data_IF_658202291861
#
_entry.id   IF_658202291861
#
_cell.length_a   1.000
_cell.length_b   1.000
_cell.length_c   1.000
_cell.angle_alpha   90.00
_cell.angle_beta   90.00
_cell.angle_gamma   90.00
#
_symmetry.space_group_name_H-M   'P 1'
#
loop_
_entity.id
_entity.type
_entity.pdbx_description
1 polymer ?
#
# COMPACT_ATOMS: atom_id res chain seq x y z
N UNK A 1 -9.09 35.46 -0.12
CA UNK A 1 -7.80 36.10 0.68
C UNK A 1 -8.50 35.51 2.06
N UNK A 2 -9.55 36.61 2.45
CA UNK A 2 -10.24 36.67 3.63
C UNK A 2 -10.66 35.06 4.24
N UNK A 3 -10.79 34.12 3.39
CA UNK A 3 -11.17 32.51 4.14
C UNK A 3 -10.30 32.12 4.60
N UNK A 4 -9.24 32.17 4.21
CA UNK A 4 -7.78 31.22 4.75
C UNK A 4 -7.10 31.71 5.85
N UNK A 5 -7.46 32.81 6.29
CA UNK A 5 -6.48 33.98 7.53
C UNK A 5 -7.82 34.22 8.62
N UNK A 6 -8.87 33.30 8.28
CA UNK A 6 -9.91 33.26 9.29
C UNK A 6 -9.96 31.88 9.84
N UNK A 7 -9.28 31.86 11.19
CA UNK A 7 -9.06 30.94 11.98
C UNK A 7 -10.09 30.01 12.19
N UNK A 8 -11.95 30.52 12.64
CA UNK A 8 -12.79 30.54 13.01
C UNK A 8 -13.59 29.83 12.13
N UNK A 9 -13.42 29.82 10.61
CA UNK A 9 -13.59 29.18 9.55
C UNK A 9 -13.20 27.38 9.52
N UNK A 10 -11.95 27.10 10.22
CA UNK A 10 -11.45 25.61 9.94
C UNK A 10 -12.08 24.81 11.29
N UNK A 11 -11.93 23.41 10.10
CA UNK A 11 -12.45 22.62 11.56
C UNK A 11 -11.48 22.08 12.55
N UNK A 12 -11.58 21.42 13.47
CA UNK A 12 -10.63 20.87 13.98
C UNK A 12 -9.36 20.09 14.00
N UNK A 13 -8.25 20.46 13.88
CA UNK A 13 -6.78 19.40 12.99
C UNK A 13 -7.30 18.40 13.24
N UNK A 14 -7.30 17.38 11.98
CA UNK A 14 -6.82 16.03 12.03
C UNK A 14 -5.14 15.35 12.59
N UNK A 15 -5.35 15.27 13.98
CA UNK A 15 -3.84 14.75 13.98
C UNK A 15 -3.77 13.22 13.49
N UNK A 16 -3.10 13.42 12.47
CA UNK A 16 -2.50 11.70 11.99
C UNK A 16 -1.76 11.75 12.55
N UNK A 17 -1.65 10.33 13.52
CA UNK A 17 -0.14 9.87 13.66
C UNK A 17 0.04 8.84 12.68
N UNK A 18 1.47 9.24 11.93
CA UNK A 18 2.30 8.42 10.97
C UNK A 18 2.18 7.18 11.23
N UNK A 19 2.20 5.93 11.09
CA UNK A 19 2.27 4.79 11.14
C UNK A 19 3.87 4.57 11.35
N UNK A 20 3.84 3.83 12.48
CA UNK A 20 5.24 3.39 12.66
C UNK A 20 6.12 2.69 11.82
N UNK A 21 7.00 2.86 11.35
CA UNK A 21 7.84 2.09 9.93
C UNK A 21 7.99 0.80 10.57
N UNK A 22 7.27 -0.17 10.16
CA UNK A 22 7.31 -1.66 10.83
C UNK A 22 8.95 -2.70 9.87
N UNK A 23 10.06 -2.33 10.82
CA UNK A 23 11.06 -2.87 10.01
C UNK A 23 10.96 -4.54 9.64
N UNK A 24 11.12 -4.77 8.63
CA UNK A 24 11.27 -6.24 8.25
C UNK A 24 12.88 -6.24 7.58
N UNK A 25 13.43 -8.02 7.93
CA UNK A 25 14.02 -8.28 7.97
C UNK A 25 14.32 -9.81 6.84
N UNK A 26 15.27 -9.30 6.51
CA UNK A 26 15.63 -10.13 4.68
C UNK A 26 16.79 -10.80 4.91
N UNK A 27 16.94 -12.48 4.24
CA UNK A 27 18.37 -12.78 4.13
C UNK A 27 18.90 -11.89 3.27
N UNK A 28 20.35 -12.09 3.56
CA UNK A 28 21.21 -10.98 2.50
C UNK A 28 21.13 -11.13 1.32
N UNK A 29 21.22 -12.29 0.33
CA UNK A 29 20.70 -12.85 -0.80
C UNK A 29 19.29 -12.37 -1.30
N UNK A 30 18.55 -12.02 -0.61
CA UNK A 30 17.14 -11.07 -1.01
C UNK A 30 17.47 -10.29 -1.07
N UNK A 31 18.00 -9.68 -0.10
CA UNK A 31 17.83 -7.94 -0.16
C UNK A 31 19.00 -7.27 -1.28
N UNK A 32 19.83 -8.42 -1.51
CA UNK A 32 20.21 -7.80 -2.64
C UNK A 32 19.81 -7.77 -3.89
N UNK A 33 19.29 -9.15 -4.03
CA UNK A 33 17.96 -9.18 -5.62
C UNK A 33 17.47 -7.94 -5.17
N UNK A 34 16.45 -7.99 -4.29
CA UNK A 34 15.74 -6.65 -4.14
C UNK A 34 16.09 -5.02 -4.73
N UNK A 35 17.14 -5.11 -4.06
CA UNK A 35 17.85 -3.78 -4.44
C UNK A 35 18.41 -3.90 -5.90
N UNK A 36 18.87 -4.78 -7.04
CA UNK A 36 19.30 -4.81 -8.11
C UNK A 36 17.86 -4.37 -8.72
N UNK A 37 16.81 -5.22 -8.15
CA UNK A 37 15.49 -5.03 -9.18
C UNK A 37 14.76 -3.43 -8.60
N UNK A 38 14.76 -3.07 -7.44
CA UNK A 38 14.62 -1.41 -7.45
C UNK A 38 15.05 -0.63 -8.45
N UNK A 39 16.57 -0.89 -8.31
CA UNK A 39 17.24 -0.22 -9.52
C UNK A 39 16.84 0.00 -10.87
N UNK A 40 16.33 -1.34 -11.05
CA UNK A 40 15.65 -1.37 -13.07
C UNK A 40 14.72 -0.65 -12.68
N UNK A 41 13.57 -0.68 -11.76
CA UNK A 41 12.66 0.07 -11.75
C UNK A 41 12.53 1.79 -11.30
N UNK A 42 13.61 2.08 -11.49
CA UNK A 42 13.63 3.47 -10.89
C UNK A 42 13.39 3.77 -9.53
N UNK A 43 13.94 2.79 -8.69
CA UNK A 43 12.69 3.38 -7.39
C UNK A 43 13.77 4.18 -6.51
N UNK A 44 13.29 4.95 -5.76
CA UNK A 44 14.18 5.95 -4.61
C UNK A 44 15.47 4.82 -3.79
N UNK A 45 14.33 3.93 -3.27
CA UNK A 45 15.49 3.16 -2.32
C UNK A 45 14.25 1.59 -2.34
N UNK A 46 14.88 0.24 -2.20
CA UNK A 46 14.42 -1.22 -1.92
C UNK A 46 12.84 -1.04 -1.33
N UNK A 47 12.68 -0.25 0.12
CA UNK A 47 11.70 -0.59 0.63
C UNK A 47 10.93 0.22 0.16
N UNK A 48 10.74 1.17 -1.00
CA UNK A 48 9.71 1.55 -1.83
C UNK A 48 9.04 0.72 -2.76
N UNK A 49 10.03 0.39 -3.24
CA UNK A 49 9.85 -0.81 -4.20
C UNK A 49 9.08 -2.29 -3.56
N UNK A 50 9.67 -2.47 -2.49
CA UNK A 50 9.27 -3.72 -1.48
C UNK A 50 7.41 -3.36 -1.35
N UNK A 51 7.18 -1.84 -0.59
CA UNK A 51 5.88 -1.55 -0.73
C UNK A 51 4.75 -1.75 -1.68
N UNK A 52 5.46 -1.09 -2.51
CA UNK A 52 4.27 -1.62 -4.68
C UNK A 52 4.35 -2.74 -4.49
N UNK A 53 5.29 -3.89 -4.68
CA UNK A 53 4.92 -5.31 -4.56
C UNK A 53 4.49 -6.11 -3.40
N UNK A 54 4.76 -5.41 -2.36
CA UNK A 54 3.50 -6.02 -1.38
C UNK A 54 2.09 -5.37 -1.78
N UNK A 55 1.79 -4.46 -2.26
CA UNK A 55 0.72 -3.58 -2.62
C UNK A 55 0.03 -3.96 -3.48
N UNK A 56 0.42 -4.53 -5.09
CA UNK A 56 0.13 -4.89 -6.14
C UNK A 56 -0.01 -6.17 -5.93
N UNK A 57 0.64 -7.22 -5.08
CA UNK A 57 0.27 -8.82 -4.83
C UNK A 57 -1.20 -8.91 -4.09
N UNK A 58 -1.29 -8.03 -3.08
CA UNK A 58 -2.68 -7.39 -2.06
C UNK A 58 -3.64 -7.59 -3.43
N UNK A 59 -3.62 -6.56 -4.27
CA UNK A 59 -4.47 -6.18 -4.94
C UNK A 59 -4.79 -7.56 -5.80
N UNK A 60 -4.06 -8.36 -6.48
CA UNK A 60 -4.06 -9.20 -7.23
C UNK A 60 -4.68 -10.76 -6.56
N UNK A 61 -4.35 -10.81 -4.79
CA UNK A 61 -5.45 -11.67 -4.39
C UNK A 61 -6.66 -11.29 -3.64
N UNK A 62 -6.90 -9.95 -3.69
CA UNK A 62 -7.92 -9.70 -3.79
C UNK A 62 -8.93 -9.70 -4.51
N UNK A 63 -8.51 -9.22 -5.33
CA UNK A 63 -9.70 -9.20 -7.18
C UNK A 63 -9.99 -11.23 -7.24
N UNK A 64 -9.01 -11.90 -7.07
CA UNK A 64 -8.84 -13.09 -7.51
C UNK A 64 -9.79 -13.74 -6.51
N UNK A 65 -10.21 -13.63 -4.88
CA UNK A 65 -10.79 -13.78 -3.78
C UNK A 65 -12.02 -13.73 -4.34
N UNK A 66 -12.20 -11.71 -5.00
CA UNK A 66 -13.22 -11.53 -4.97
C UNK A 66 -14.18 -12.10 -6.19
N UNK A 67 -13.14 -12.57 -7.39
CA UNK A 67 -14.06 -13.67 -7.95
C UNK A 67 -14.53 -14.63 -8.18
N UNK A 68 -13.61 -15.57 -7.18
CA UNK A 68 -14.19 -16.72 -6.68
C UNK A 68 -15.49 -16.69 -5.56
N UNK A 69 -15.39 -15.64 -4.77
CA UNK A 69 -16.94 -15.40 -4.05
C UNK A 69 -18.16 -15.29 -4.98
N UNK A 70 -17.78 -14.68 -5.90
CA UNK A 70 -19.08 -14.33 -6.69
C UNK A 70 -19.16 -15.65 -7.23
N UNK A 71 -18.80 -16.18 -7.91
CA UNK A 71 -19.32 -17.47 -8.45
C UNK A 71 -19.57 -18.49 -7.58
N UNK A 72 -19.18 -18.67 -6.12
CA UNK A 72 -19.70 -19.35 -5.11
C UNK A 72 -20.92 -18.27 -4.80
N UNK A 73 -21.23 -17.54 -4.27
CA UNK A 73 -22.58 -17.16 -4.00
C UNK A 73 -23.67 -17.59 -5.69
N UNK A 74 -23.00 -17.63 -6.66
CA UNK A 74 -24.24 -17.87 -8.03
C UNK A 74 -24.46 -19.33 -8.10
N UNK A 75 -23.27 -19.99 -7.12
CA UNK A 75 -23.83 -21.55 -7.60
C UNK A 75 -24.30 -22.20 -5.96
N UNK A 76 -24.30 -21.21 -5.23
CA UNK A 76 -25.03 -21.46 -4.08
C UNK A 76 -26.37 -20.55 -4.04
N UNK A 77 -26.93 -19.81 -4.89
CA UNK A 77 -27.90 -19.39 -4.96
C UNK A 77 -29.32 -19.97 -6.11
N UNK A 78 -28.66 -20.78 -6.50
CA UNK A 78 -29.21 -21.78 -7.60
C UNK A 78 -29.75 -23.19 -7.04
#
# INVERSE_FOLDING_TARGET
MAQADDDAAWEKPVSVRRAKPAPLSLPSELALRAAFVARLHRETNVNDWLKRIIQERIDLEEAAFAGLKRDLAEKNGA
#
